data_IF_100211750025
#
_entry.id   IF_100211750025
#
_cell.length_a   1.000
_cell.length_b   1.000
_cell.length_c   1.000
_cell.angle_alpha   90.00
_cell.angle_beta   90.00
_cell.angle_gamma   90.00
#
_symmetry.space_group_name_H-M   'P 1'
#
loop_
_entity.id
_entity.type
_entity.pdbx_description
1 polymer ?
#
# COMPACT_ATOMS: atom_id res chain seq x y z
N UNK A 1 -11.37 14.24 25.12
CA UNK A 1 -11.16 14.52 23.47
C UNK A 1 -10.38 13.44 23.41
N UNK A 2 -10.59 12.31 22.73
CA UNK A 2 -9.80 11.49 22.52
C UNK A 2 -8.54 11.75 21.82
N UNK A 3 -7.25 11.24 22.17
CA UNK A 3 -6.16 11.59 21.47
C UNK A 3 -6.24 10.64 20.09
N UNK A 4 -6.56 11.13 18.96
CA UNK A 4 -6.93 10.64 17.60
C UNK A 4 -5.44 10.92 17.07
N UNK A 5 -4.55 9.99 17.77
CA UNK A 5 -3.67 10.02 17.37
C UNK A 5 -3.11 9.09 16.26
N UNK A 6 -2.23 8.86 14.72
CA UNK A 6 -2.04 7.81 13.98
C UNK A 6 -0.91 6.99 15.03
N UNK A 7 -1.30 5.77 14.56
CA UNK A 7 -0.98 4.48 15.52
C UNK A 7 0.53 4.06 14.94
N UNK A 8 0.98 4.91 13.87
CA UNK A 8 2.34 4.54 13.16
C UNK A 8 3.51 5.42 13.71
N UNK A 9 2.86 6.91 13.73
CA UNK A 9 3.80 7.87 14.25
C UNK A 9 3.52 9.56 15.14
N UNK A 10 2.47 8.59 15.82
CA UNK A 10 2.24 9.69 16.71
C UNK A 10 1.49 11.21 16.50
N UNK A 11 1.25 11.51 15.03
CA UNK A 11 0.94 12.68 14.60
C UNK A 11 -0.55 12.94 14.83
N UNK A 12 -1.37 13.58 14.20
CA UNK A 12 -2.75 13.93 14.14
C UNK A 12 -3.56 13.06 12.96
N UNK A 13 -4.36 12.07 13.94
CA UNK A 13 -5.31 11.16 12.30
C UNK A 13 -6.22 11.81 11.85
N UNK A 14 -5.86 11.53 9.82
CA UNK A 14 -7.23 11.86 9.26
C UNK A 14 -7.06 10.44 8.33
N UNK A 15 -8.65 10.59 7.39
CA UNK A 15 -8.51 9.74 6.75
C UNK A 15 -7.14 9.75 5.57
N UNK A 16 -6.95 11.04 5.47
CA UNK A 16 -5.77 11.67 4.24
C UNK A 16 -4.54 10.73 5.09
N UNK A 17 -4.35 11.77 6.65
CA UNK A 17 -3.06 10.97 7.11
C UNK A 17 -2.87 9.80 7.00
N UNK A 18 -3.96 8.52 7.26
CA UNK A 18 -4.13 7.43 7.58
C UNK A 18 -3.62 6.63 6.04
N UNK A 19 -3.73 6.96 4.85
CA UNK A 19 -3.57 6.19 3.74
C UNK A 19 -2.51 7.08 3.02
N UNK A 20 -1.85 8.22 3.21
CA UNK A 20 -0.98 9.17 2.22
C UNK A 20 -0.25 9.89 3.51
N UNK A 21 -0.65 10.49 4.42
CA UNK A 21 -0.05 11.48 5.25
C UNK A 21 1.08 11.20 6.15
N UNK A 22 1.21 9.95 6.60
CA UNK A 22 1.83 9.23 7.54
C UNK A 22 2.90 8.65 7.11
N UNK A 23 4.09 8.61 7.37
CA UNK A 23 5.79 7.76 7.11
C UNK A 23 5.31 6.40 6.37
N UNK A 24 4.28 5.51 7.51
CA UNK A 24 4.33 4.31 7.17
C UNK A 24 4.00 4.61 5.71
N UNK A 25 2.63 4.57 5.54
CA UNK A 25 1.76 4.39 4.53
C UNK A 25 2.52 5.03 2.75
N UNK A 26 3.39 6.43 3.22
CA UNK A 26 3.63 6.76 2.17
C UNK A 26 4.91 6.04 1.68
N UNK A 27 6.32 5.70 2.09
CA UNK A 27 6.62 4.59 2.08
C UNK A 27 6.52 3.24 1.49
N UNK A 28 5.51 2.94 1.37
CA UNK A 28 4.65 1.90 0.91
C UNK A 28 4.20 2.51 -0.64
N UNK A 29 3.60 3.75 -0.36
CA UNK A 29 2.97 4.78 -1.79
C UNK A 29 4.56 4.65 -2.72
N UNK A 30 5.44 5.04 -2.12
CA UNK A 30 7.08 4.96 -3.17
C UNK A 30 7.29 4.25 -3.45
N UNK A 31 7.24 2.72 -2.95
CA UNK A 31 7.49 1.06 -3.62
C UNK A 31 6.64 0.84 -4.75
N UNK A 32 5.14 1.41 -4.73
CA UNK A 32 4.52 1.24 -5.85
C UNK A 32 4.74 2.26 -6.94
N UNK A 33 5.05 3.70 -6.84
CA UNK A 33 5.49 4.89 -7.53
C UNK A 33 6.72 4.40 -8.31
N UNK A 34 7.71 3.41 -7.94
CA UNK A 34 8.88 3.10 -8.28
C UNK A 34 8.62 2.29 -9.41
N UNK A 35 8.16 1.03 -8.87
CA UNK A 35 7.83 0.05 -9.81
C UNK A 35 6.83 -0.14 -10.95
N UNK A 36 6.09 1.16 -10.92
CA UNK A 36 4.96 1.25 -12.03
C UNK A 36 5.70 2.93 -12.84
N UNK A 37 6.58 3.39 -12.39
CA UNK A 37 6.44 5.00 -12.50
C UNK A 37 5.59 5.68 -12.58
N UNK A 38 4.61 5.84 -11.71
CA UNK A 38 3.58 6.53 -11.89
C UNK A 38 3.87 7.45 -10.45
N UNK A 39 3.24 8.75 -10.23
CA UNK A 39 3.36 9.24 -9.06
C UNK A 39 1.97 8.81 -8.14
N UNK A 40 1.87 7.77 -7.12
CA UNK A 40 0.48 7.52 -6.33
C UNK A 40 1.02 7.89 -5.03
N UNK A 41 1.98 8.61 -4.45
CA UNK A 41 2.33 9.12 -3.32
C UNK A 41 1.31 10.43 -2.62
N UNK A 42 0.77 11.17 -3.17
CA UNK A 42 0.42 12.20 -3.35
C UNK A 42 -0.75 12.41 -2.27
N UNK A 43 -1.75 11.82 -2.95
CA UNK A 43 -3.35 11.68 -2.28
C UNK A 43 -4.14 10.69 -3.27
N UNK A 44 -5.60 11.00 -2.59
CA UNK A 44 -6.62 10.28 -3.71
C UNK A 44 -6.71 10.76 -4.93
N UNK A 45 -6.38 12.09 -5.00
CA UNK A 45 -6.49 11.93 -6.66
C UNK A 45 -5.50 11.45 -7.80
N UNK A 46 -4.14 11.60 -7.05
CA UNK A 46 -3.23 10.56 -7.74
C UNK A 46 -3.00 9.29 -8.12
N UNK A 47 -4.05 8.40 -7.38
CA UNK A 47 -4.75 7.25 -7.50
C UNK A 47 -5.79 7.20 -7.90
N UNK A 48 -6.36 7.86 -7.91
CA UNK A 48 -8.06 7.37 -8.42
C UNK A 48 -8.25 7.73 -9.55
N UNK A 49 -7.13 9.09 -10.71
CA UNK A 49 -7.11 9.31 -11.82
C UNK A 49 -6.78 7.89 -12.98
N UNK A 50 -6.10 6.85 -12.28
CA UNK A 50 -5.74 5.80 -12.49
C UNK A 50 -7.27 4.59 -12.90
N UNK A 51 -7.70 4.66 -11.97
CA UNK A 51 -9.48 3.96 -11.99
C UNK A 51 -10.34 4.38 -13.00
N UNK A 52 -10.20 5.79 -13.52
CA UNK A 52 -10.95 5.74 -14.47
C UNK A 52 -10.30 5.96 -16.16
N UNK A 53 -8.74 5.03 -15.85
CA UNK A 53 -8.35 5.28 -17.16
C UNK A 53 -8.70 4.31 -17.83
N UNK A 54 -9.77 3.83 -18.19
CA UNK A 54 -10.33 2.92 -19.48
C UNK A 54 -9.60 1.32 -19.38
N UNK A 55 -9.90 0.92 -18.22
CA UNK A 55 -9.42 -0.95 -17.85
C UNK A 55 -7.83 -0.94 -18.03
N UNK A 56 -6.72 0.31 -18.63
CA UNK A 56 -5.33 0.19 -18.96
C UNK A 56 -5.02 -0.04 -18.02
N UNK A 57 -4.72 -0.33 -17.12
CA UNK A 57 -3.81 -0.37 -15.74
C UNK A 57 -5.16 -1.16 -14.13
N UNK A 58 -4.92 -2.50 -14.71
CA UNK A 58 -5.84 -3.21 -14.10
C UNK A 58 -5.04 -4.07 -12.69
N UNK A 59 -3.78 -3.94 -13.40
CA UNK A 59 -2.28 -4.21 -12.20
C UNK A 59 -2.10 -3.05 -11.31
N UNK A 60 -2.12 -2.04 -11.69
CA UNK A 60 -1.70 -1.09 -11.02
C UNK A 60 -3.14 -0.47 -10.30
N UNK A 61 -3.90 -0.56 -10.64
CA UNK A 61 -5.43 -0.75 -9.58
C UNK A 61 -5.50 -1.50 -8.50
N UNK A 62 -5.17 -2.47 -8.93
CA UNK A 62 -5.64 -3.93 -8.30
C UNK A 62 -4.35 -3.57 -6.72
N UNK A 63 -2.82 -3.62 -7.31
CA UNK A 63 -2.19 -3.18 -6.44
C UNK A 63 -2.35 -2.31 -5.40
N UNK A 64 -3.07 -0.97 -5.89
CA UNK A 64 -3.50 0.30 -5.09
C UNK A 64 -4.38 -0.19 -4.16
N UNK A 65 -5.47 -1.05 -4.62
CA UNK A 65 -6.51 -1.36 -3.74
C UNK A 65 -5.78 -2.27 -3.06
N UNK A 66 -5.16 -3.44 -2.77
CA UNK A 66 -4.72 -4.38 -1.75
C UNK A 66 -3.57 -3.26 -0.78
N UNK A 67 -3.34 -2.62 -1.32
CA UNK A 67 -2.22 -1.58 -0.27
C UNK A 67 -2.92 -0.68 1.02
N UNK A 68 -4.51 0.05 0.27
CA UNK A 68 -4.72 0.31 0.88
C UNK A 68 -5.70 0.11 1.56
N UNK A 69 -6.31 -1.49 1.26
CA UNK A 69 -7.00 -2.80 2.52
C UNK A 69 -5.99 -3.28 3.15
N UNK A 70 -4.78 -3.26 3.02
CA UNK A 70 -3.55 -3.55 3.83
C UNK A 70 -3.05 -2.78 5.09
N UNK A 71 -3.25 -1.26 4.97
CA UNK A 71 -3.26 -0.41 5.51
C UNK A 71 -4.11 -0.21 6.67
N UNK A 72 -5.42 -0.32 5.71
CA UNK A 72 -6.67 -0.14 6.91
C UNK A 72 -6.41 -1.16 7.69
N UNK A 73 -6.58 -2.32 7.15
CA UNK A 73 -6.56 -3.76 8.25
C UNK A 73 -5.43 -4.01 9.16
N UNK A 74 -4.41 -3.02 8.65
CA UNK A 74 -3.13 -3.00 10.00
C UNK A 74 -3.76 -2.09 10.68
N UNK A 75 -4.09 -0.59 10.35
CA UNK A 75 -4.77 0.12 11.89
C UNK A 75 -5.49 -0.46 12.53
N UNK A 76 -6.62 -1.20 12.31
CA UNK A 76 -7.41 -1.83 12.92
C UNK A 76 -7.09 -3.03 13.59
N UNK A 77 -5.78 -3.79 13.11
CA UNK A 77 -5.54 -4.85 13.75
C UNK A 77 -4.34 -4.41 14.96
N UNK A 78 -3.96 -3.13 14.84
CA UNK A 78 -3.16 -2.23 16.13
C UNK A 78 -4.28 -2.20 17.06
N UNK A 79 -5.59 -1.10 16.57
CA UNK A 79 -6.25 -0.56 17.11
C UNK A 79 -7.39 -1.63 18.09
N UNK A 80 -7.81 -2.59 17.27
CA UNK A 80 -8.17 -3.71 18.25
C UNK A 80 -8.21 -4.92 18.71
N UNK A 81 -6.88 -5.37 18.21
CA UNK A 81 -6.31 -6.24 18.69
C UNK A 81 -5.34 -6.65 19.26
N UNK A 82 -4.96 -5.29 19.74
CA UNK A 82 -3.22 -4.82 20.37
C UNK A 82 -2.07 -5.48 19.58
N UNK A 83 -2.10 -5.75 18.51
CA UNK A 83 -0.81 -6.47 17.70
C UNK A 83 0.01 -5.06 17.58
N UNK A 84 1.06 -5.85 17.73
CA UNK A 84 2.36 -4.68 17.83
C UNK A 84 2.94 -4.90 16.09
N UNK A 85 2.88 -3.48 15.71
CA UNK A 85 3.33 -3.55 14.21
C UNK A 85 4.83 -3.84 14.47
N UNK A 86 5.07 -4.40 13.07
CA UNK A 86 6.51 -4.81 12.36
C UNK A 86 6.81 -3.52 11.20
N UNK A 87 7.62 -3.07 10.74
CA UNK A 87 7.90 -2.27 9.67
C UNK A 87 7.58 -3.74 8.36
N UNK A 88 7.35 -4.57 8.13
CA UNK A 88 7.42 -5.66 7.41
C UNK A 88 5.66 -5.81 7.12
N UNK A 89 5.31 -5.26 7.93
CA UNK A 89 3.97 -5.94 8.12
C UNK A 89 3.06 -5.50 7.07
N UNK A 90 3.08 -4.66 6.65
CA UNK A 90 2.33 -4.46 5.43
C UNK A 90 2.80 -4.45 4.23
N UNK A 91 4.16 -4.41 3.82
CA UNK A 91 4.67 -5.17 2.79
C UNK A 91 4.16 -6.82 2.65
N UNK A 92 4.60 -7.45 3.89
CA UNK A 92 3.87 -8.69 3.67
C UNK A 92 2.45 -9.22 3.26
N UNK A 93 1.68 -8.28 4.24
CA UNK A 93 0.17 -8.23 3.93
C UNK A 93 -0.29 -8.14 2.39
N UNK A 94 0.48 -6.92 1.84
CA UNK A 94 0.43 -6.78 0.53
C UNK A 94 0.77 -7.77 -0.41
N UNK A 95 1.89 -8.46 0.15
CA UNK A 95 2.35 -9.62 -1.37
C UNK A 95 1.06 -10.95 -1.05
N UNK A 96 0.82 -11.28 0.60
CA UNK A 96 -0.28 -12.30 0.67
C UNK A 96 -1.79 -11.62 -0.05
N UNK A 97 -2.12 -10.54 -0.03
CA UNK A 97 -3.38 -9.80 -0.13
C UNK A 97 -3.31 -10.25 -2.20
N UNK A 98 -2.62 -9.22 -2.70
CA UNK A 98 -2.20 -9.85 -4.24
C UNK A 98 -2.22 -11.34 -4.95
N UNK A 99 -1.67 -12.28 -3.92
CA UNK A 99 -1.63 -13.17 -4.94
C UNK A 99 -3.13 -14.34 -4.43
N UNK A 100 -4.10 -13.31 -2.93
CA UNK A 100 -4.90 -14.23 -2.94
C UNK A 100 -6.43 -13.48 -3.57
N UNK A 101 -6.02 -12.29 -4.55
CA UNK A 101 -6.78 -11.32 -5.56
C UNK A 101 -6.53 -11.74 -7.22
N UNK A 102 -6.37 -13.04 -7.63
CA UNK A 102 -5.83 -13.09 -9.11
C UNK A 102 -7.71 -13.05 -9.46
N UNK A 103 -8.41 -13.01 -9.20
CA UNK A 103 -9.50 -13.04 -9.66
C UNK A 103 -10.14 -11.65 -10.00
N UNK A 104 -9.46 -10.79 -9.45
CA UNK A 104 -9.60 -9.44 -9.76
C UNK A 104 -8.32 -8.68 -11.29
N UNK A 105 -7.36 -9.58 -11.59
CA UNK A 105 -6.71 -9.48 -12.84
C UNK A 105 -7.13 -10.24 -13.81
N UNK A 106 -7.39 -9.43 -14.91
CA UNK A 106 -7.57 -10.47 -16.39
C UNK A 106 -6.19 -11.39 -16.16
N UNK A 107 -6.10 -12.66 -16.99
CA UNK A 107 -5.11 -13.63 -17.17
C UNK A 107 -4.39 -13.49 -17.73
N UNK A 108 -4.54 -12.37 -19.05
CA UNK A 108 -3.06 -11.77 -19.78
C UNK A 108 -2.32 -11.31 -18.97
N UNK A 109 -3.31 -10.15 -17.63
CA UNK A 109 -1.93 -9.53 -16.73
C UNK A 109 -1.49 -10.15 -15.32
N UNK A 110 -1.78 -11.21 -15.82
CA UNK A 110 -1.18 -12.55 -14.17
C UNK A 110 0.89 -12.16 -14.67
N UNK A 111 1.44 -11.88 -15.72
CA UNK A 111 2.74 -12.39 -15.72
C UNK A 111 3.10 -10.73 -15.30
N UNK A 112 2.18 -9.85 -15.29
CA UNK A 112 2.78 -8.29 -15.13
C UNK A 112 2.35 -8.20 -13.23
N UNK A 113 1.40 -9.23 -13.04
CA UNK A 113 1.23 -8.90 -11.48
C UNK A 113 2.88 -10.01 -10.64
N UNK A 114 2.77 -11.27 -11.33
CA UNK A 114 3.93 -11.92 -11.04
C UNK A 114 5.26 -10.75 -10.81
N UNK A 115 5.45 -9.98 -12.02
CA UNK A 115 7.17 -9.20 -11.66
C UNK A 115 6.78 -8.38 -11.10
N UNK A 116 5.37 -7.36 -10.65
CA UNK A 116 4.87 -6.50 -9.47
C UNK A 116 5.67 -7.34 -7.91
N UNK A 117 5.31 -8.80 -7.81
CA UNK A 117 5.34 -9.44 -7.18
C UNK A 117 6.88 -9.23 -6.46
N UNK A 118 7.20 -9.87 -7.53
CA UNK A 118 8.72 -9.87 -7.86
C UNK A 118 9.36 -8.87 -6.53
N UNK A 119 9.33 -7.60 -7.97
CA UNK A 119 9.65 -6.17 -7.31
C UNK A 119 9.61 -6.15 -5.72
N UNK A 120 8.31 -6.10 -5.49
CA UNK A 120 8.07 -6.02 -4.46
C UNK A 120 8.85 -7.26 -3.21
N UNK A 121 8.89 -8.47 -3.63
CA UNK A 121 9.47 -9.10 -2.61
C UNK A 121 11.25 -8.88 -2.56
N UNK A 122 11.82 -8.34 -3.82
CA UNK A 122 12.74 -7.70 -3.39
C UNK A 122 13.43 -6.32 -2.64
N UNK A 123 12.19 -5.36 -2.38
CA UNK A 123 12.36 -5.21 -1.21
C UNK A 123 11.82 -5.21 0.03
N UNK A 124 11.48 -6.62 0.25
CA UNK A 124 11.80 -6.62 1.63
C UNK A 124 13.17 -7.12 2.31
N UNK A 125 13.70 -7.48 1.29
CA UNK A 125 15.35 -7.79 1.58
C UNK A 125 16.11 -6.53 1.40
N UNK A 126 15.81 -5.60 1.32
CA UNK A 126 16.47 -4.52 1.47
C UNK A 126 16.62 -3.70 2.98
N UNK A 127 17.59 -3.12 3.37
CA UNK A 127 17.35 -2.43 4.43
C UNK A 127 16.54 -1.35 4.11
N UNK A 128 15.76 -0.68 5.39
CA UNK A 128 14.74 0.46 5.57
C UNK A 128 15.37 1.74 4.92
N UNK A 129 14.83 2.35 3.56
CA UNK A 129 15.47 3.39 3.36
C UNK A 129 14.63 4.28 4.39
N UNK A 130 15.59 5.10 4.88
CA UNK A 130 15.14 5.93 5.58
C UNK A 130 15.23 7.35 4.56
N UNK A 131 14.26 8.04 4.55
CA UNK A 131 14.27 9.69 3.51
C UNK A 131 14.24 10.40 4.67
N UNK A 132 15.17 11.23 4.34
CA UNK A 132 14.97 13.01 5.11
C UNK A 132 14.18 13.54 4.51
#
# INVERSE_FOLDING_TARGET
MDNISCLFCEEPETVHHLFFGCCVPTSMWCHLSEIFGRSLCADFESVARWWISNKKNDILNTCCAALMWCIWKTSNDICFQAKMWKSEDILLKLLRTSKNWPALCKIADLKELDRVMEDLTSRLHQPLRISW
#
